data_IF_933430598585
#
_entry.id   IF_933430598585
#
_cell.length_a   1.000
_cell.length_b   1.000
_cell.length_c   1.000
_cell.angle_alpha   90.00
_cell.angle_beta   90.00
_cell.angle_gamma   90.00
#
_symmetry.space_group_name_H-M   'P 1'
#
loop_
_entity.id
_entity.type
_entity.pdbx_description
1 polymer ?
#
# COMPACT_ATOMS: atom_id res chain seq x y z
N UNK A 1 -63.26 1.11 8.13
CA UNK A 1 -62.02 1.85 8.27
C UNK A 1 -60.47 1.07 9.18
N UNK A 2 -61.08 0.20 9.61
CA UNK A 2 -60.08 -0.77 10.23
C UNK A 2 -59.38 -1.67 9.48
N UNK A 3 -59.83 -2.23 8.66
CA UNK A 3 -59.77 -3.37 7.73
C UNK A 3 -59.09 -2.74 6.21
N UNK A 4 -59.37 -1.45 6.14
CA UNK A 4 -58.36 -0.63 4.72
C UNK A 4 -57.02 -0.54 5.07
N UNK A 5 -56.94 -0.29 6.45
CA UNK A 5 -55.74 0.23 6.94
C UNK A 5 -54.78 -0.79 6.89
N UNK A 6 -55.57 -2.02 7.68
CA UNK A 6 -54.49 -3.27 7.56
C UNK A 6 -53.62 -4.05 5.63
N UNK A 7 -54.85 -3.42 5.01
CA UNK A 7 -54.75 -3.79 3.66
C UNK A 7 -53.66 -2.85 3.27
N UNK A 8 -53.35 -1.80 3.40
CA UNK A 8 -52.57 -0.32 3.02
C UNK A 8 -51.06 -0.56 4.08
N UNK A 9 -51.33 -1.26 5.20
CA UNK A 9 -49.77 -1.31 5.74
C UNK A 9 -48.89 -2.62 5.00
N UNK A 10 -50.10 -4.12 4.51
CA UNK A 10 -49.39 -4.92 3.98
C UNK A 10 -48.75 -4.67 2.46
N UNK A 11 -49.25 -3.54 1.99
CA UNK A 11 -48.55 -3.53 0.67
C UNK A 11 -47.58 -1.92 0.81
N UNK A 12 -47.64 -1.80 1.69
CA UNK A 12 -46.49 -0.78 2.23
C UNK A 12 -44.99 -1.44 2.64
N UNK A 13 -45.58 -2.73 3.36
CA UNK A 13 -44.39 -3.73 3.49
C UNK A 13 -43.79 -4.54 2.70
N UNK A 14 -44.83 -4.59 1.40
CA UNK A 14 -44.21 -5.61 0.29
C UNK A 14 -43.41 -4.65 -0.40
N UNK A 15 -43.27 -3.83 -0.25
CA UNK A 15 -42.95 -2.44 -1.40
C UNK A 15 -41.04 -2.15 -0.94
N UNK A 16 -41.15 -2.92 0.38
CA UNK A 16 -39.67 -2.61 0.72
C UNK A 16 -39.17 -4.25 0.78
N UNK A 17 -39.79 -4.95 0.17
CA UNK A 17 -38.86 -6.29 -0.12
C UNK A 17 -38.64 -6.38 -1.77
N UNK A 18 -38.32 -5.17 -2.32
CA UNK A 18 -38.11 -5.33 -3.20
C UNK A 18 -36.51 -5.82 -3.57
N UNK A 19 -36.32 -6.89 -4.15
CA UNK A 19 -34.68 -7.22 -4.64
C UNK A 19 -34.12 -6.61 -5.15
N UNK A 20 -33.39 -5.92 -4.56
CA UNK A 20 -32.31 -4.79 -5.39
C UNK A 20 -31.78 -5.75 -6.36
N UNK A 21 -32.18 -5.48 -7.66
CA UNK A 21 -31.92 -6.18 -9.00
C UNK A 21 -30.68 -5.57 -8.88
N UNK A 22 -29.35 -6.13 -8.48
CA UNK A 22 -27.92 -5.63 -8.51
C UNK A 22 -27.88 -5.65 -10.43
N UNK A 23 -27.84 -4.53 -10.69
CA UNK A 23 -27.39 -4.39 -12.57
C UNK A 23 -26.11 -4.93 -12.24
N UNK A 24 -25.92 -5.43 -12.96
CA UNK A 24 -24.50 -6.33 -13.74
C UNK A 24 -24.16 -4.30 -13.58
N UNK A 25 -22.93 -4.23 -12.74
CA UNK A 25 -22.36 -2.85 -13.07
C UNK A 25 -20.79 -3.36 -13.85
N UNK A 26 -20.74 -3.19 -14.94
CA UNK A 26 -19.89 -2.93 -15.67
C UNK A 26 -19.07 -2.08 -15.70
N UNK A 27 -17.78 -2.51 -14.61
CA UNK A 27 -16.84 -1.42 -14.55
C UNK A 27 -15.70 -1.53 -15.68
N UNK A 28 -15.63 -0.14 -16.04
CA UNK A 28 -14.29 0.41 -16.76
C UNK A 28 -13.17 0.51 -16.01
N UNK A 29 -11.62 0.67 -16.93
CA UNK A 29 -10.51 0.81 -16.16
C UNK A 29 -10.36 1.27 -15.29
N UNK A 30 -10.74 2.98 -16.00
CA UNK A 30 -10.72 4.06 -14.87
C UNK A 30 -11.56 3.86 -13.81
N UNK A 31 -12.14 3.39 -13.78
CA UNK A 31 -13.28 3.01 -12.52
C UNK A 31 -12.75 2.40 -11.36
N UNK A 32 -12.18 1.26 -11.92
CA UNK A 32 -11.12 0.56 -11.30
C UNK A 32 -10.48 0.88 -10.71
N UNK A 33 -9.65 1.74 -11.34
CA UNK A 33 -8.44 2.65 -10.67
C UNK A 33 -8.86 3.55 -9.44
N UNK A 34 -9.67 4.38 -9.71
CA UNK A 34 -10.28 5.45 -8.84
C UNK A 34 -10.89 4.57 -7.23
N UNK A 35 -12.15 3.41 -7.82
CA UNK A 35 -12.37 2.73 -6.77
C UNK A 35 -10.94 2.02 -6.11
N UNK A 36 -10.00 1.42 -6.24
CA UNK A 36 -8.88 1.08 -6.13
C UNK A 36 -8.07 2.10 -4.56
N UNK A 37 -7.97 3.18 -5.25
CA UNK A 37 -7.09 4.10 -4.54
C UNK A 37 -7.95 5.11 -3.62
N UNK A 38 -9.21 4.41 -3.40
CA UNK A 38 -10.03 5.19 -2.31
C UNK A 38 -10.25 4.01 -1.76
N UNK A 39 -10.68 2.98 -1.29
CA UNK A 39 -10.73 1.54 -0.83
C UNK A 39 -9.10 0.60 -0.17
N UNK A 40 -8.55 0.40 -1.32
CA UNK A 40 -6.87 -0.07 -0.91
C UNK A 40 -6.77 -0.34 0.24
N UNK A 41 -6.14 -1.09 0.75
CA UNK A 41 -5.46 -1.19 2.66
C UNK A 41 -4.65 -0.24 2.33
N UNK A 42 -3.60 -0.87 1.75
CA UNK A 42 -2.03 -0.53 1.44
C UNK A 42 -2.09 1.02 1.00
N UNK A 43 -3.07 1.53 0.35
CA UNK A 43 -3.07 3.28 0.16
C UNK A 43 -3.49 3.37 1.63
N UNK A 44 -4.23 3.52 2.04
CA UNK A 44 -5.56 3.70 3.68
C UNK A 44 -4.03 3.67 4.32
N UNK A 45 -2.94 2.98 4.88
CA UNK A 45 -1.76 2.47 5.46
C UNK A 45 -1.23 3.88 5.19
N UNK A 46 -0.84 3.89 3.84
CA UNK A 46 -0.19 5.03 3.71
C UNK A 46 -0.86 6.70 4.08
N UNK A 47 -1.73 7.09 4.17
CA UNK A 47 -2.63 7.81 4.64
C UNK A 47 -1.95 8.11 6.18
N UNK A 48 -2.78 6.67 6.83
CA UNK A 48 -2.22 7.05 8.00
C UNK A 48 -0.88 6.93 8.76
N UNK A 49 0.52 6.24 7.91
CA UNK A 49 1.59 6.98 8.31
C UNK A 49 2.33 8.58 7.83
N UNK A 50 1.10 8.96 6.75
CA UNK A 50 1.53 10.69 6.56
C UNK A 50 1.01 10.95 7.89
N UNK A 51 -0.45 11.01 8.46
CA UNK A 51 -0.95 11.48 9.95
C UNK A 51 -0.17 11.23 10.96
N UNK A 52 0.44 10.27 11.21
CA UNK A 52 1.58 9.56 11.90
C UNK A 52 3.15 10.85 11.88
N UNK A 53 3.48 10.69 10.47
CA UNK A 53 4.38 11.85 10.29
C UNK A 53 4.20 13.19 11.03
N UNK A 54 2.32 14.16 10.30
CA UNK A 54 2.08 15.24 11.22
C UNK A 54 2.22 15.04 12.94
N UNK A 55 1.73 14.43 12.96
CA UNK A 55 1.42 13.59 14.63
C UNK A 55 2.54 14.38 15.31
N UNK A 56 3.84 13.01 14.80
CA UNK A 56 5.14 13.89 15.20
C UNK A 56 5.83 14.89 14.85
N UNK A 57 5.67 15.33 13.65
CA UNK A 57 5.93 17.11 13.50
C UNK A 57 5.29 18.09 14.67
N UNK A 58 3.89 17.63 14.84
CA UNK A 58 3.04 18.56 16.19
C UNK A 58 3.89 18.46 17.06
N UNK A 59 4.26 17.27 17.73
CA UNK A 59 4.99 16.71 18.89
C UNK A 59 5.87 17.62 18.92
N UNK A 60 6.71 17.65 18.40
CA UNK A 60 7.74 18.80 18.25
C UNK A 60 7.89 20.09 18.04
N UNK A 61 6.73 20.58 17.48
CA UNK A 61 6.40 21.69 17.43
C UNK A 61 5.82 22.17 18.79
N UNK A 62 5.12 21.36 19.67
CA UNK A 62 4.76 21.97 20.78
C UNK A 62 5.54 21.28 22.01
N UNK A 63 6.69 21.00 21.59
CA UNK A 63 8.17 21.06 22.61
C UNK A 63 8.56 22.43 23.23
N UNK A 64 7.63 23.43 22.47
CA UNK A 64 8.03 25.23 23.17
C UNK A 64 7.29 25.23 23.95
N UNK A 65 6.03 24.68 24.43
CA UNK A 65 5.13 24.77 25.05
C UNK A 65 5.62 24.50 26.86
N UNK A 66 5.38 25.12 27.58
CA UNK A 66 5.81 24.62 28.84
C UNK A 66 5.43 22.73 29.34
N UNK A 67 5.70 22.14 29.86
CA UNK A 67 4.98 21.10 30.53
C UNK A 67 4.74 21.32 32.54
N UNK A 68 3.93 20.87 32.45
CA UNK A 68 3.18 21.19 34.02
C UNK A 68 2.72 19.98 34.45
N UNK A 69 3.21 19.22 35.46
CA UNK A 69 3.43 18.45 36.02
C UNK A 69 2.69 18.27 37.44
N UNK A 70 1.49 17.91 37.97
CA UNK A 70 1.43 17.87 39.23
C UNK A 70 2.00 16.22 40.14
N UNK A 71 2.74 16.23 41.28
CA UNK A 71 2.76 15.06 41.41
C UNK A 71 2.74 15.69 42.90
N UNK A 72 1.91 13.99 43.85
CA UNK A 72 1.67 13.73 44.74
C UNK A 72 1.92 12.32 45.50
N UNK A 73 2.51 12.67 46.90
CA UNK A 73 3.70 11.13 47.56
C UNK A 73 2.97 11.09 48.40
N UNK A 74 2.81 10.01 48.96
CA UNK A 74 2.70 9.82 50.58
C UNK A 74 3.61 8.78 51.17
N UNK A 75 4.62 8.76 52.02
CA UNK A 75 5.39 7.90 52.38
C UNK A 75 5.09 7.57 53.78
N UNK A 76 5.93 6.63 53.85
CA UNK A 76 5.57 6.24 55.57
C UNK A 76 7.13 5.92 56.09
N UNK A 77 7.55 5.93 56.73
CA UNK A 77 9.05 5.70 57.33
C UNK A 77 8.59 5.33 58.59
N UNK A 78 9.78 4.05 59.26
CA UNK A 78 9.55 3.59 60.26
C UNK A 78 11.27 3.13 61.12
N UNK A 79 11.89 3.82 61.88
CA UNK A 79 13.20 3.52 62.63
C UNK A 79 13.26 4.52 62.90
N UNK A 80 14.53 4.91 63.28
CA UNK A 80 15.26 6.14 64.34
C UNK A 80 16.31 6.41 63.22
N UNK A 81 16.07 8.11 63.32
CA UNK A 81 17.49 9.01 62.78
C UNK A 81 18.15 9.15 63.59
N UNK A 82 19.01 10.05 62.90
CA UNK A 82 19.97 11.24 63.57
C UNK A 82 19.39 13.24 64.18
N UNK A 83 19.11 13.07 64.56
CA UNK A 83 18.62 14.32 64.88
C UNK A 83 19.45 15.14 63.91
N UNK A 84 19.58 15.76 63.18
CA UNK A 84 20.05 16.78 62.36
C UNK A 84 19.75 17.95 62.55
N UNK A 85 20.66 18.40 63.74
CA UNK A 85 20.27 20.40 64.15
C UNK A 85 21.46 21.28 63.06
N UNK A 86 20.59 21.78 62.52
CA UNK A 86 21.31 22.82 61.29
C UNK A 86 22.40 23.63 61.81
N UNK A 87 23.18 23.56 62.98
CA UNK A 87 24.74 23.94 63.06
C UNK A 87 25.47 22.70 63.56
N UNK A 88 26.83 23.06 62.78
CA UNK A 88 27.68 22.32 63.25
C UNK A 88 28.08 21.59 64.15
N UNK A 89 26.61 21.14 64.69
CA UNK A 89 27.24 20.55 66.28
C UNK A 89 26.60 18.86 66.03
N UNK A 90 27.58 17.93 65.92
CA UNK A 90 27.42 16.53 65.69
C UNK A 90 26.61 16.13 66.43
N UNK A 91 25.21 16.20 66.87
CA UNK A 91 24.37 15.20 67.50
C UNK A 91 24.77 13.91 67.21
N UNK A 92 24.92 13.15 68.76
CA UNK A 92 24.91 11.66 68.30
C UNK A 92 23.59 11.02 68.80
N UNK A 93 22.60 11.77 68.95
CA UNK A 93 21.29 11.63 69.66
C UNK A 93 20.24 10.93 68.02
N UNK A 94 19.79 9.70 69.07
CA UNK A 94 18.95 8.99 67.39
C UNK A 94 17.51 9.23 68.16
N UNK A 95 16.66 10.05 67.29
CA UNK A 95 14.88 9.85 67.91
C UNK A 95 14.42 8.66 67.00
N UNK A 96 13.59 8.20 67.53
CA UNK A 96 12.41 7.15 66.64
C UNK A 96 11.44 8.31 65.60
N UNK A 97 12.12 7.97 64.70
CA UNK A 97 11.23 8.69 62.93
C UNK A 97 10.69 7.84 62.60
N UNK A 98 9.64 7.46 63.15
CA UNK A 98 8.19 6.60 63.04
C UNK A 98 7.53 7.64 62.16
N UNK A 99 7.24 8.11 60.76
CA UNK A 99 6.63 8.99 60.00
C UNK A 99 5.87 9.45 59.50
N UNK A 100 4.91 9.83 59.24
CA UNK A 100 4.31 10.11 57.59
C UNK A 100 4.44 11.53 56.95
N UNK A 101 5.05 11.08 55.71
CA UNK A 101 4.96 12.21 55.16
C UNK A 101 4.46 12.61 53.62
N UNK A 102 3.45 13.21 53.32
CA UNK A 102 2.76 13.95 52.39
C UNK A 102 3.55 15.26 52.12
N UNK A 103 3.86 14.74 50.61
CA UNK A 103 4.01 16.15 49.84
C UNK A 103 3.11 15.92 48.59
N UNK A 104 3.25 17.60 47.84
CA UNK A 104 2.33 17.38 46.60
C UNK A 104 2.93 18.92 45.91
N UNK A 105 3.24 18.89 44.81
CA UNK A 105 3.92 19.94 44.00
C UNK A 105 3.51 20.19 42.57
N UNK A 106 3.26 21.12 41.80
CA UNK A 106 2.89 21.63 40.66
C UNK A 106 4.52 21.87 40.28
N UNK A 107 4.70 21.14 39.15
CA UNK A 107 6.18 21.61 38.38
C UNK A 107 6.15 22.17 37.05
N UNK A 108 6.19 23.22 36.76
CA UNK A 108 6.58 23.58 35.20
C UNK A 108 7.93 23.81 34.67
N UNK A 109 7.90 23.08 33.35
CA UNK A 109 9.53 23.18 32.89
C UNK A 109 9.01 23.38 31.37
N UNK A 110 10.11 24.70 30.99
CA UNK A 110 9.88 25.04 29.78
C UNK A 110 11.47 25.16 29.53
N UNK A 111 11.77 24.61 27.88
CA UNK A 111 13.12 24.57 27.54
C UNK A 111 13.60 26.13 26.92
N UNK A 112 14.44 26.36 27.21
CA UNK A 112 14.38 28.34 26.19
C UNK A 112 15.27 28.23 25.69
N UNK A 113 16.40 27.14 25.70
CA UNK A 113 17.49 26.50 24.61
C UNK A 113 18.15 25.69 24.69
N UNK A 114 18.49 24.36 23.79
CA UNK A 114 18.40 23.45 23.92
C UNK A 114 19.53 23.09 22.86
N UNK A 115 20.29 23.95 22.05
CA UNK A 115 21.29 24.31 20.98
C UNK A 115 20.43 24.33 19.97
N UNK A 116 19.92 24.76 19.32
CA UNK A 116 19.05 24.30 18.02
C UNK A 116 18.49 23.27 18.22
N UNK A 117 18.04 21.86 18.89
CA UNK A 117 17.69 20.53 18.90
C UNK A 117 16.22 20.66 18.33
N UNK A 118 15.72 21.41 18.87
CA UNK A 118 13.84 21.27 18.36
C UNK A 118 13.45 22.25 16.80
N UNK A 119 14.71 23.03 16.74
CA UNK A 119 14.82 23.60 15.44
C UNK A 119 14.81 22.94 14.04
N UNK A 120 16.20 21.92 15.08
CA UNK A 120 16.44 21.45 13.76
C UNK A 120 15.62 19.35 13.31
N UNK A 121 14.87 19.42 14.74
CA UNK A 121 14.03 18.27 14.89
C UNK A 121 12.64 18.30 14.05
N UNK A 122 11.99 20.17 14.08
CA UNK A 122 11.07 20.72 13.17
C UNK A 122 11.37 20.31 11.93
N UNK A 123 12.23 20.90 11.08
CA UNK A 123 12.60 20.81 9.70
C UNK A 123 13.16 19.23 9.49
N UNK A 124 13.74 18.65 10.24
CA UNK A 124 13.58 17.00 10.20
C UNK A 124 12.58 16.04 9.70
N UNK A 125 11.50 16.52 11.06
CA UNK A 125 9.70 16.59 10.32
C UNK A 125 9.66 16.82 9.51
N UNK A 126 9.53 17.75 9.30
CA UNK A 126 8.79 18.34 7.62
C UNK A 126 9.03 17.21 7.17
N UNK A 127 10.48 17.08 6.37
CA UNK A 127 10.95 16.35 5.42
C UNK A 127 10.54 14.91 5.53
N UNK A 128 10.18 14.75 6.90
CA UNK A 128 9.80 12.94 6.78
C UNK A 128 8.26 13.36 6.13
N UNK A 129 7.57 14.07 6.68
CA UNK A 129 6.08 14.30 5.94
C UNK A 129 5.74 14.11 4.38
N UNK A 130 7.23 15.34 3.92
CA UNK A 130 7.09 14.98 2.76
C UNK A 130 7.33 13.96 1.98
N UNK A 131 8.48 12.90 3.14
CA UNK A 131 8.52 11.55 2.12
C UNK A 131 7.49 11.03 2.20
N UNK A 132 7.02 10.97 3.55
CA UNK A 132 5.69 9.83 3.42
C UNK A 132 4.51 10.23 2.69
N UNK A 133 4.27 11.70 1.90
CA UNK A 133 3.55 11.88 1.00
C UNK A 133 3.92 11.73 -0.55
N UNK A 134 5.16 11.76 -0.84
CA UNK A 134 5.82 11.16 -2.19
C UNK A 134 5.64 9.70 -2.18
N UNK A 135 5.88 8.75 -0.90
CA UNK A 135 5.58 7.46 -0.84
C UNK A 135 4.37 7.15 -1.00
N UNK A 136 3.25 7.84 -0.33
CA UNK A 136 1.97 7.65 -0.85
C UNK A 136 1.67 7.97 -3.09
N UNK A 137 2.03 8.91 -2.96
CA UNK A 137 2.18 9.04 -4.46
C UNK A 137 2.69 7.75 -5.71
N UNK A 138 3.98 7.48 -4.70
CA UNK A 138 4.21 5.88 -5.03
C UNK A 138 3.74 5.16 -5.02
N UNK A 139 2.70 4.48 -3.83
CA UNK A 139 2.23 3.34 -4.37
C UNK A 139 1.32 3.73 -5.03
N UNK A 140 0.24 4.84 -4.89
CA UNK A 140 -0.96 5.02 -6.02
C UNK A 140 -0.08 4.59 -7.63
N UNK A 141 0.84 5.46 -7.89
CA UNK A 141 1.43 4.39 -9.30
C UNK A 141 1.72 3.43 -9.38
N UNK A 142 2.30 2.45 -8.44
CA UNK A 142 2.23 1.14 -8.05
C UNK A 142 1.05 0.27 -8.31
N UNK A 143 0.09 0.71 -7.82
CA UNK A 143 -1.51 0.11 -7.67
C UNK A 143 -1.61 0.26 -8.94
N UNK A 144 -2.03 1.73 -9.57
CA UNK A 144 -2.47 0.93 -11.06
C UNK A 144 -1.77 0.44 -11.84
N UNK A 145 -0.28 0.42 -11.37
CA UNK A 145 0.58 -0.95 -12.54
C UNK A 145 -0.23 -1.74 -12.19
N UNK A 146 -0.88 -2.71 -10.80
CA UNK A 146 -1.08 -3.49 -10.69
C UNK A 146 -2.35 -3.95 -10.97
N UNK A 147 -3.34 -2.64 -11.30
CA UNK A 147 -4.57 -2.92 -11.49
C UNK A 147 -4.85 -2.85 -13.28
N UNK A 148 -3.89 -2.34 -13.68
CA UNK A 148 -3.46 -3.08 -15.26
C UNK A 148 -3.47 -4.30 -15.90
N UNK A 149 -2.28 -4.40 -14.68
CA UNK A 149 -2.06 -6.08 -14.93
C UNK A 149 -3.13 -7.20 -14.38
N UNK A 150 -3.70 -6.90 -13.69
CA UNK A 150 -4.62 -7.92 -13.50
C UNK A 150 -6.16 -7.43 -14.18
N UNK A 151 -6.78 -6.05 -14.45
CA UNK A 151 -7.49 -6.05 -15.02
C UNK A 151 -7.22 -6.63 -16.72
N UNK A 152 -6.39 -6.62 -17.47
CA UNK A 152 -6.25 -7.22 -18.83
C UNK A 152 -5.57 -8.56 -18.72
N UNK A 153 -5.07 -8.85 -17.48
CA UNK A 153 -5.49 -10.40 -17.38
C UNK A 153 -6.95 -11.36 -17.53
N UNK A 154 -7.78 -10.51 -16.88
CA UNK A 154 -9.10 -10.99 -16.72
C UNK A 154 -9.48 -10.72 -18.60
N UNK A 155 -9.52 -9.59 -19.34
CA UNK A 155 -9.79 -9.67 -20.44
C UNK A 155 -9.14 -10.82 -20.91
N UNK A 156 -7.59 -11.04 -21.43
CA UNK A 156 -7.13 -12.30 -21.50
C UNK A 156 -7.80 -13.63 -21.64
N UNK A 157 -8.08 -13.84 -20.41
CA UNK A 157 -8.94 -15.24 -20.01
C UNK A 157 -10.21 -15.28 -20.22
N UNK A 158 -10.86 -14.06 -20.40
CA UNK A 158 -12.02 -14.19 -21.04
C UNK A 158 -12.25 -14.43 -22.67
N UNK A 159 -11.11 -13.84 -23.29
CA UNK A 159 -10.96 -13.72 -24.56
C UNK A 159 -10.03 -15.20 -24.80
N UNK A 160 -9.44 -16.28 -23.93
CA UNK A 160 -9.23 -17.13 -23.92
C UNK A 160 -10.34 -18.13 -23.98
N UNK A 161 -11.03 -18.11 -22.95
CA UNK A 161 -12.57 -19.03 -22.86
C UNK A 161 -13.44 -18.84 -24.04
N UNK A 162 -13.77 -17.81 -24.83
CA UNK A 162 -14.32 -17.61 -25.55
C UNK A 162 -13.66 -18.15 -27.31
N UNK A 163 -12.65 -18.50 -27.33
CA UNK A 163 -11.60 -19.21 -28.62
C UNK A 163 -12.02 -20.43 -27.78
N UNK A 164 -11.56 -20.95 -26.63
CA UNK A 164 -12.21 -22.45 -26.17
C UNK A 164 -13.51 -22.83 -26.42
N UNK A 165 -14.16 -21.80 -26.12
CA UNK A 165 -15.81 -21.92 -26.52
C UNK A 165 -16.14 -22.28 -27.39
N UNK A 166 -15.45 -21.61 -28.55
CA UNK A 166 -15.37 -21.64 -30.07
C UNK A 166 -15.17 -22.76 -30.77
N UNK A 167 -14.14 -23.17 -29.68
CA UNK A 167 -13.62 -24.68 -30.77
C UNK A 167 -14.70 -25.75 -30.22
N UNK A 168 -15.16 -25.45 -29.00
CA UNK A 168 -15.83 -26.51 -28.92
C UNK A 168 -16.90 -26.85 -29.58
N UNK A 169 -17.59 -26.06 -30.09
CA UNK A 169 -18.92 -25.68 -31.05
C UNK A 169 -18.44 -25.96 -32.21
N UNK A 170 -17.19 -26.09 -32.58
CA UNK A 170 -16.48 -26.71 -34.24
C UNK A 170 -16.27 -28.02 -34.38
N UNK A 171 -15.39 -28.62 -32.83
CA UNK A 171 -15.65 -30.04 -32.93
C UNK A 171 -16.67 -30.55 -32.72
N UNK A 172 -17.85 -30.23 -31.85
CA UNK A 172 -19.40 -30.73 -31.91
C UNK A 172 -19.67 -30.92 -33.41
N UNK A 173 -19.73 -30.11 -33.73
CA UNK A 173 -20.54 -30.30 -35.77
C UNK A 173 -19.71 -30.69 -36.23
N UNK A 174 -17.93 -31.12 -36.51
CA UNK A 174 -17.13 -31.95 -36.85
C UNK A 174 -17.82 -33.23 -36.58
N UNK A 175 -17.82 -34.03 -34.91
CA UNK A 175 -18.25 -34.95 -34.65
C UNK A 175 -19.82 -35.60 -34.91
N UNK A 176 -20.54 -34.40 -35.33
CA UNK A 176 -22.14 -34.80 -35.56
C UNK A 176 -21.72 -35.30 -37.44
N UNK A 177 -21.12 -34.00 -38.32
CA UNK A 177 -21.36 -34.36 -39.70
C UNK A 177 -21.09 -35.99 -39.52
N UNK A 178 -19.23 -36.79 -38.88
CA UNK A 178 -18.61 -37.35 -38.76
C UNK A 178 -19.16 -38.79 -38.50
N UNK A 179 -20.36 -38.32 -37.79
CA UNK A 179 -21.08 -39.40 -37.06
C UNK A 179 -22.22 -39.42 -38.68
N UNK A 180 -22.63 -38.76 -39.03
CA UNK A 180 -23.78 -38.85 -40.24
C UNK A 180 -23.05 -40.11 -41.50
N UNK A 181 -21.56 -39.70 -41.33
CA UNK A 181 -20.82 -40.11 -42.59
C UNK A 181 -20.51 -41.54 -42.38
N UNK A 182 -20.29 -42.36 -41.11
CA UNK A 182 -20.29 -42.93 -40.78
C UNK A 182 -21.65 -44.01 -40.62
N UNK A 183 -22.49 -43.53 -40.52
CA UNK A 183 -23.77 -44.16 -40.63
C UNK A 183 -24.39 -44.39 -42.02
N UNK A 184 -23.63 -43.42 -42.69
CA UNK A 184 -23.86 -43.91 -43.98
C UNK A 184 -22.90 -45.01 -45.16
N UNK A 185 -21.96 -44.93 -44.16
CA UNK A 185 -20.85 -46.20 -44.66
C UNK A 185 -19.67 -45.64 -45.34
N UNK A 186 -19.72 -44.26 -45.50
CA UNK A 186 -18.71 -43.19 -46.12
C UNK A 186 -17.44 -43.08 -45.23
N UNK A 187 -17.20 -42.95 -44.13
CA UNK A 187 -16.13 -43.03 -43.29
C UNK A 187 -16.16 -43.76 -42.17
N UNK A 188 -14.98 -44.77 -42.01
CA UNK A 188 -14.40 -45.71 -41.16
C UNK A 188 -15.03 -45.19 -39.50
N UNK A 189 -15.49 -45.96 -38.62
CA UNK A 189 -15.73 -46.16 -37.39
C UNK A 189 -14.15 -45.55 -36.23
N UNK A 190 -12.96 -45.26 -36.73
CA UNK A 190 -12.12 -45.07 -36.20
C UNK A 190 -12.14 -43.61 -36.58
N UNK A 191 -12.53 -42.76 -37.31
CA UNK A 191 -12.65 -41.39 -37.66
C UNK A 191 -14.05 -41.11 -36.48
N UNK A 192 -14.91 -41.37 -36.22
CA UNK A 192 -16.04 -41.17 -35.23
C UNK A 192 -15.17 -41.18 -33.67
N UNK A 193 -14.06 -42.23 -33.40
CA UNK A 193 -13.82 -41.69 -32.23
C UNK A 193 -12.95 -41.07 -32.09
N UNK A 194 -12.03 -40.86 -33.17
CA UNK A 194 -11.07 -39.42 -33.21
C UNK A 194 -12.06 -38.02 -33.18
N UNK A 195 -12.79 -37.98 -33.31
CA UNK A 195 -13.89 -36.84 -33.80
C UNK A 195 -14.44 -36.75 -31.91
N UNK A 196 -14.75 -37.73 -31.58
CA UNK A 196 -15.17 -37.98 -30.25
C UNK A 196 -14.31 -37.59 -29.12
N UNK A 197 -13.19 -38.34 -29.45
CA UNK A 197 -11.91 -37.85 -28.23
C UNK A 197 -11.46 -36.87 -27.95
N UNK A 198 -11.60 -35.61 -29.72
CA UNK A 198 -10.96 -33.94 -30.19
C UNK A 198 -12.07 -33.65 -28.99
N UNK A 199 -13.15 -33.55 -29.31
CA UNK A 199 -14.25 -33.02 -28.42
C UNK A 199 -14.46 -33.33 -27.88
N UNK A 200 -14.24 -34.36 -26.86
CA UNK A 200 -14.10 -34.47 -25.27
C UNK A 200 -12.18 -33.77 -24.75
N UNK A 201 -11.44 -33.56 -25.09
CA UNK A 201 -10.16 -32.89 -24.81
C UNK A 201 -11.11 -31.17 -25.01
N UNK A 202 -11.53 -30.91 -26.38
CA UNK A 202 -11.60 -29.71 -25.91
C UNK A 202 -12.80 -29.41 -25.13
N UNK A 203 -13.67 -29.89 -24.75
CA UNK A 203 -14.39 -30.05 -23.37
C UNK A 203 -13.85 -29.11 -21.87
N UNK A 204 -13.25 -30.26 -22.02
CA UNK A 204 -11.71 -30.57 -20.97
C UNK A 204 -11.16 -28.88 -20.97
N UNK A 205 -10.73 -28.47 -22.14
CA UNK A 205 -9.99 -27.55 -21.88
C UNK A 205 -10.68 -26.45 -21.78
N UNK A 206 -11.74 -25.96 -22.17
CA UNK A 206 -13.05 -24.94 -21.96
C UNK A 206 -13.80 -25.41 -20.36
N UNK A 207 -13.49 -26.11 -19.71
CA UNK A 207 -13.75 -26.29 -18.64
C UNK A 207 -12.53 -25.56 -17.83
N UNK A 208 -11.53 -25.82 -17.98
CA UNK A 208 -10.02 -25.23 -17.25
C UNK A 208 -9.86 -23.30 -18.13
N UNK A 209 -10.37 -22.94 -18.98
CA UNK A 209 -10.27 -21.92 -19.57
C UNK A 209 -11.56 -20.59 -18.60
N UNK A 210 -12.88 -21.51 -18.66
CA UNK A 210 -13.63 -20.94 -17.59
C UNK A 210 -13.23 -20.93 -16.19
N UNK A 211 -12.22 -22.05 -16.10
CA UNK A 211 -12.16 -21.80 -13.86
C UNK A 211 -10.79 -20.73 -14.12
N UNK A 212 -10.17 -20.32 -15.50
CA UNK A 212 -9.00 -19.64 -15.01
C UNK A 212 -9.31 -17.77 -14.76
N UNK A 213 -10.43 -17.76 -15.67
CA UNK A 213 -10.90 -16.71 -15.61
C UNK A 213 -11.81 -16.25 -14.78
N UNK A 214 -12.52 -17.47 -14.10
CA UNK A 214 -13.10 -17.19 -12.81
C UNK A 214 -12.14 -16.61 -11.29
N UNK A 215 -10.74 -17.17 -11.96
CA UNK A 215 -9.64 -17.09 -10.71
C UNK A 215 -9.25 -15.29 -10.91
N UNK A 216 -8.94 -15.31 -12.38
CA UNK A 216 -9.07 -14.18 -13.09
C UNK A 216 -9.51 -12.82 -12.19
N UNK A 217 -10.89 -13.31 -12.30
CA UNK A 217 -11.55 -12.14 -11.94
C UNK A 217 -11.89 -11.93 -10.23
N UNK A 218 -11.56 -13.24 -9.21
CA UNK A 218 -11.21 -13.43 -7.80
C UNK A 218 -10.11 -12.54 -7.75
N UNK A 219 -9.34 -12.72 -8.18
CA UNK A 219 -7.93 -11.60 -8.32
C UNK A 219 -8.08 -10.26 -8.50
N UNK A 220 -8.78 -10.12 -9.20
CA UNK A 220 -9.04 -8.45 -9.21
C UNK A 220 -9.89 -8.18 -8.36
N UNK A 221 -10.95 -8.83 -8.15
CA UNK A 221 -12.26 -7.78 -7.00
C UNK A 221 -11.30 -8.28 -5.38
N UNK A 222 -10.28 -9.17 -5.31
CA UNK A 222 -9.23 -8.93 -3.89
C UNK A 222 -8.74 -7.49 -4.31
N UNK A 223 -8.19 -7.22 -5.51
CA UNK A 223 -6.81 -6.29 -5.38
C UNK A 223 -8.06 -4.66 -5.11
N UNK A 224 -9.13 -5.01 -5.61
CA UNK A 224 -10.06 -3.96 -5.37
C UNK A 224 -10.46 -3.85 -3.99
N UNK A 225 -10.47 -4.77 -3.42
CA UNK A 225 -10.98 -4.58 -1.88
C UNK A 225 -12.27 -5.42 -2.09
N UNK A 226 -13.09 -5.78 -3.02
CA UNK A 226 -14.38 -5.91 -3.20
C UNK A 226 -15.26 -7.25 -2.31
N UNK A 227 -16.07 -6.87 -1.63
CA UNK A 227 -16.61 -7.90 -0.28
C UNK A 227 -17.35 -9.15 -1.23
N UNK A 228 -18.37 -8.97 -2.53
CA UNK A 228 -18.00 -9.90 -3.41
C UNK A 228 -17.88 -10.12 -5.04
N UNK A 229 -17.61 -10.84 -5.19
CA UNK A 229 -17.63 -11.11 -6.64
C UNK A 229 -18.77 -11.23 -7.77
N UNK A 230 -19.79 -11.46 -6.96
CA UNK A 230 -21.40 -11.47 -7.53
C UNK A 230 -21.52 -10.29 -8.20
N UNK A 231 -22.47 -9.96 -9.18
CA UNK A 231 -22.42 -8.93 -10.51
C UNK A 231 -21.31 -8.13 -10.52
N UNK A 232 -19.84 -8.52 -10.32
CA UNK A 232 -18.67 -7.72 -10.62
C UNK A 232 -18.52 -8.28 -12.27
N UNK A 233 -18.54 -6.95 -13.30
CA UNK A 233 -18.00 -7.81 -14.63
C UNK A 233 -16.93 -6.40 -15.40
N UNK A 234 -16.05 -6.35 -15.98
CA UNK A 234 -15.56 -4.92 -16.72
C UNK A 234 -15.66 -5.19 -18.20
N UNK A 235 -15.50 -4.04 -18.27
CA UNK A 235 -15.68 -3.48 -19.88
C UNK A 235 -14.48 -3.87 -20.61
N UNK A 236 -14.25 -4.14 -21.91
CA UNK A 236 -13.54 -4.71 -22.76
C UNK A 236 -12.70 -2.96 -23.43
N UNK A 237 -11.90 -3.14 -23.16
CA UNK A 237 -10.35 -2.53 -23.96
C UNK A 237 -10.82 -2.30 -25.37
N UNK A 238 -11.54 -1.63 -26.03
CA UNK A 238 -11.85 -1.61 -27.59
C UNK A 238 -10.97 -1.00 -28.46
N UNK A 239 -9.29 -0.40 -28.08
CA UNK A 239 -8.69 1.07 -28.60
C UNK A 239 -7.90 -0.05 -29.18
N UNK A 240 -8.07 -1.04 -30.82
CA UNK A 240 -6.99 -1.76 -31.09
C UNK A 240 -6.28 -0.40 -32.25
N UNK A 241 -6.55 0.82 -32.32
CA UNK A 241 -6.06 1.90 -33.06
C UNK A 241 -4.49 2.31 -32.24
N UNK A 242 -4.84 2.02 -30.72
CA UNK A 242 -3.57 2.84 -30.07
C UNK A 242 -2.66 1.69 -30.02
N UNK A 243 -2.71 0.30 -30.57
CA UNK A 243 -1.67 -1.06 -30.46
C UNK A 243 -0.75 -0.59 -31.85
N UNK A 244 -1.25 -0.16 -33.10
CA UNK A 244 -0.29 0.47 -34.29
C UNK A 244 0.33 1.87 -33.52
N UNK A 245 -0.20 2.32 -32.84
CA UNK A 245 0.84 3.82 -32.57
C UNK A 245 2.27 3.59 -32.41
N UNK A 246 3.01 4.75 -32.64
CA UNK A 246 4.44 4.15 -32.11
C UNK A 246 4.73 4.67 -30.50
N UNK A 247 5.36 3.61 -30.11
CA UNK A 247 6.20 3.74 -29.26
C UNK A 247 7.47 4.90 -28.79
N UNK A 248 7.32 5.90 -28.05
CA UNK A 248 8.42 7.02 -28.08
C UNK A 248 9.01 6.84 -26.63
N UNK A 249 10.17 6.78 -27.05
CA UNK A 249 10.89 6.59 -25.78
C UNK A 249 11.23 7.58 -24.75
N UNK A 250 10.86 7.29 -23.65
CA UNK A 250 10.08 7.93 -22.02
C UNK A 250 11.76 8.69 -21.92
N UNK A 251 12.77 8.41 -22.15
CA UNK A 251 14.05 8.87 -21.64
C UNK A 251 14.57 9.94 -22.82
N UNK A 252 14.02 9.67 -23.78
CA UNK A 252 14.70 11.04 -24.91
C UNK A 252 13.90 12.07 -24.33
N UNK A 253 12.52 12.25 -23.27
CA UNK A 253 11.84 13.38 -23.43
C UNK A 253 11.97 14.14 -22.32
N UNK A 254 12.71 14.04 -21.03
CA UNK A 254 13.57 14.89 -20.41
C UNK A 254 14.19 14.13 -19.16
N UNK A 255 15.04 14.17 -18.33
CA UNK A 255 16.05 14.28 -17.71
C UNK A 255 14.76 14.34 -15.83
N UNK A 256 13.89 15.43 -16.29
CA UNK A 256 13.08 16.32 -15.40
C UNK A 256 11.59 15.01 -14.75
N UNK A 257 11.37 13.78 -15.80
CA UNK A 257 10.73 13.18 -15.70
C UNK A 257 11.09 12.13 -13.83
N UNK A 258 12.82 11.78 -14.48
CA UNK A 258 12.93 10.83 -13.59
C UNK A 258 13.22 11.59 -11.96
N UNK A 259 13.70 12.75 -12.34
CA UNK A 259 13.83 13.45 -10.71
C UNK A 259 12.55 13.79 -10.50
N UNK A 260 11.73 14.35 -10.79
CA UNK A 260 10.10 14.31 -10.50
C UNK A 260 9.38 13.06 -9.84
N UNK A 261 10.34 11.77 -10.54
CA UNK A 261 8.97 10.18 -9.89
C UNK A 261 9.51 10.49 -8.46
N UNK A 262 8.13 10.19 -8.31
CA UNK A 262 7.66 9.79 -6.30
C UNK A 262 8.62 9.58 -5.78
N UNK A 263 8.83 8.07 -6.03
CA UNK A 263 9.96 7.65 -5.37
C UNK A 263 11.10 8.31 -5.28
N UNK A 264 12.22 9.05 -6.42
CA UNK A 264 12.80 9.83 -6.25
C UNK A 264 12.93 10.71 -5.02
N UNK A 265 11.07 11.80 -5.59
CA UNK A 265 11.21 12.69 -4.57
C UNK A 265 11.06 12.08 -2.52
N UNK A 266 10.86 11.23 -2.72
CA UNK A 266 10.86 10.16 -1.48
C UNK A 266 12.24 10.31 -0.97
N UNK A 267 13.12 9.80 -1.90
CA UNK A 267 14.58 9.28 -1.87
C UNK A 267 15.09 11.11 -1.47
N UNK A 268 14.83 11.99 -1.74
CA UNK A 268 15.63 13.40 -1.80
C UNK A 268 14.94 13.97 -0.76
N UNK A 269 13.70 13.69 0.03
CA UNK A 269 13.08 13.91 1.76
C UNK A 269 13.68 13.47 2.27
N UNK A 270 14.56 11.66 1.87
CA UNK A 270 15.08 11.38 3.04
C UNK A 270 16.02 11.72 3.12
N UNK A 271 17.20 12.33 2.52
CA UNK A 271 18.21 12.76 2.58
C UNK A 271 18.50 13.92 2.99
N UNK A 272 17.49 15.07 3.10
CA UNK A 272 17.18 16.42 3.72
C UNK A 272 16.98 15.86 5.26
N UNK A 273 15.68 15.05 5.05
CA UNK A 273 15.98 14.93 6.88
C UNK A 273 17.14 14.37 7.30
N UNK A 274 17.83 12.90 6.49
CA UNK A 274 19.49 12.93 7.26
C UNK A 274 20.25 14.19 7.66
N UNK A 275 20.07 15.23 6.89
CA UNK A 275 21.10 16.11 7.20
C UNK A 275 20.55 16.86 7.83
N UNK A 276 20.05 17.01 8.43
CA UNK A 276 19.06 17.84 9.87
C UNK A 276 18.69 17.09 11.40
N UNK A 277 18.89 15.41 10.69
CA UNK A 277 19.33 14.73 11.61
C UNK A 277 21.09 15.05 12.40
N UNK A 278 21.73 15.13 11.23
CA UNK A 278 23.06 15.23 11.74
C UNK A 278 23.49 16.64 11.99
N UNK A 279 22.35 17.88 11.95
CA UNK A 279 22.43 19.21 12.78
C UNK A 279 21.48 18.87 14.16
N UNK A 280 20.48 17.92 14.66
CA UNK A 280 19.87 17.87 15.50
C UNK A 280 20.80 16.72 16.15
N UNK A 281 22.02 16.10 16.26
CA UNK A 281 22.85 15.40 16.83
C UNK A 281 24.12 16.56 17.16
N UNK A 282 24.35 17.39 16.58
CA UNK A 282 25.46 17.96 17.14
C UNK A 282 25.07 19.37 18.13
N UNK A 283 23.78 19.28 18.22
CA UNK A 283 23.14 20.18 20.05
C UNK A 283 23.70 19.71 21.08
N UNK A 284 24.17 18.45 21.33
CA UNK A 284 24.30 17.68 21.76
C UNK A 284 25.50 18.24 22.27
N UNK A 285 26.47 19.14 21.58
CA UNK A 285 28.01 19.81 22.44
C UNK A 285 27.12 21.21 23.21
N UNK A 286 26.31 21.75 22.95
CA UNK A 286 25.85 22.98 23.02
C UNK A 286 25.11 22.90 24.36
N UNK A 287 25.14 24.04 25.28
CA UNK A 287 24.44 24.58 26.76
C UNK A 287 23.07 24.05 26.51
N UNK A 288 22.65 23.74 27.29
CA UNK A 288 20.72 23.95 27.66
C UNK A 288 20.29 24.91 28.42
N UNK A 289 19.43 25.81 28.43
CA UNK A 289 18.74 26.15 29.35
C UNK A 289 17.29 25.93 29.63
N UNK A 290 17.06 25.76 30.89
CA UNK A 290 15.57 25.25 31.35
C UNK A 290 15.38 26.73 32.06
N UNK A 291 14.17 27.02 31.63
CA UNK A 291 12.82 27.71 33.09
C UNK A 291 12.48 26.88 33.42
N UNK A 292 12.09 26.69 35.16
CA UNK A 292 11.64 25.97 35.82
C UNK A 292 10.50 26.79 37.08
N UNK A 293 9.83 26.62 37.34
CA UNK A 293 9.17 26.51 38.09
C UNK A 293 8.54 25.72 39.01
N UNK A 294 8.51 25.59 40.53
CA UNK A 294 7.79 24.69 41.19
C UNK A 294 7.05 25.13 42.54
N UNK A 295 5.93 25.21 42.53
CA UNK A 295 5.08 25.14 43.67
C UNK A 295 4.89 23.77 44.41
N UNK A 296 5.96 24.22 45.75
CA UNK A 296 6.02 22.75 46.75
C UNK A 296 4.82 22.90 48.10
N UNK A 297 4.54 21.85 48.50
CA UNK A 297 3.93 22.19 49.53
C UNK A 297 3.64 20.76 50.14
N UNK A 298 4.22 20.14 51.44
CA UNK A 298 4.13 19.09 52.71
C UNK A 298 3.75 19.31 53.86
N UNK A 299 3.28 17.45 54.33
CA UNK A 299 2.88 17.62 55.58
C UNK A 299 3.65 16.30 55.83
N UNK A 300 3.73 16.54 57.78
CA UNK A 300 4.88 16.08 57.93
C UNK A 300 4.04 15.53 59.53
N UNK A 301 3.64 14.14 60.04
CA UNK A 301 3.21 13.75 61.20
C UNK A 301 4.03 12.52 61.71
N UNK A 302 4.61 13.07 62.36
CA UNK A 302 5.53 11.45 63.60
C UNK A 302 4.93 11.02 64.19
N UNK A 303 4.59 9.81 64.50
CA UNK A 303 3.45 9.05 65.21
C UNK A 303 4.00 9.03 66.67
N UNK A 304 4.81 9.16 67.32
CA UNK A 304 4.94 9.39 68.58
C UNK A 304 5.05 10.54 69.46
N UNK A 305 5.18 11.92 68.53
CA UNK A 305 5.00 13.33 69.00
C UNK A 305 3.02 13.71 68.80
N UNK A 306 2.95 14.75 69.18
CA UNK A 306 1.83 15.58 68.87
C UNK A 306 1.82 16.42 68.39
N UNK A 307 2.02 17.26 66.85
CA UNK A 307 2.17 18.13 66.60
C UNK A 307 0.92 19.33 66.37
N UNK A 308 0.84 20.50 66.32
CA UNK A 308 -0.20 21.56 66.89
C UNK A 308 -0.66 21.66 65.90
N UNK A 309 -0.92 21.60 64.39
CA UNK A 309 -0.85 21.63 63.14
C UNK A 309 -1.22 20.28 62.28
N UNK A 310 -2.63 19.96 62.15
CA UNK A 310 -3.36 19.16 61.72
C UNK A 310 -2.99 19.53 59.81
N UNK A 311 -3.19 18.67 59.36
CA UNK A 311 -3.34 18.38 57.65
C UNK A 311 -3.61 19.49 56.62
N UNK A 312 -4.54 20.40 57.14
CA UNK A 312 -4.83 21.53 55.82
C UNK A 312 -3.98 22.50 56.45
N UNK A 313 -3.50 22.77 57.62
CA UNK A 313 -2.54 24.07 58.48
C UNK A 313 -1.69 23.69 58.07
N UNK A 314 -1.05 22.80 57.91
CA UNK A 314 1.02 22.33 57.55
C UNK A 314 0.86 22.12 55.77
N UNK A 315 -0.16 21.70 54.81
CA UNK A 315 -0.10 21.90 53.95
C UNK A 315 -0.56 23.55 53.13
N UNK A 316 -1.16 24.36 53.91
CA UNK A 316 -1.25 25.32 53.55
C UNK A 316 0.30 26.30 54.09
N UNK A 317 0.89 26.25 55.28
CA UNK A 317 1.80 27.01 55.40
C UNK A 317 3.26 26.40 55.30
N UNK A 318 3.49 25.09 55.10
CA UNK A 318 4.43 24.76 54.19
C UNK A 318 4.76 24.95 52.63
N UNK A 319 3.93 25.90 52.43
CA UNK A 319 3.97 26.33 50.67
C UNK A 319 4.93 26.72 50.62
N UNK A 320 5.99 26.72 49.27
CA UNK A 320 7.18 26.92 49.12
C UNK A 320 7.23 27.52 47.39
N UNK A 321 7.13 28.68 47.21
CA UNK A 321 7.81 29.10 45.43
C UNK A 321 9.00 28.82 44.66
N UNK A 322 9.42 28.39 44.03
CA UNK A 322 10.83 28.16 43.40
C UNK A 322 10.70 28.51 42.17
N UNK A 323 11.47 29.49 41.54
CA UNK A 323 11.75 30.17 40.17
C UNK A 323 13.22 30.15 39.92
N UNK A 324 13.44 29.67 39.02
CA UNK A 324 14.77 29.54 38.49
C UNK A 324 15.41 29.33 36.85
N UNK A 325 16.35 29.45 36.60
CA UNK A 325 17.00 28.77 35.65
C UNK A 325 18.05 27.89 35.65
N UNK A 326 18.09 26.75 35.01
CA UNK A 326 18.76 25.63 35.18
C UNK A 326 19.65 25.70 33.83
N UNK A 327 21.26 26.30 33.90
CA UNK A 327 22.03 26.10 32.84
C UNK A 327 22.51 24.57 32.80
N UNK A 328 22.71 24.10 32.15
CA UNK A 328 23.30 22.73 31.79
C UNK A 328 24.23 22.64 30.84
N UNK A 329 25.69 22.71 31.17
CA UNK A 329 26.85 22.78 30.05
C UNK A 329 27.48 20.85 29.91
N UNK A 330 27.36 20.46 29.18
CA UNK A 330 27.72 19.13 28.56
C UNK A 330 29.85 19.22 28.50
N UNK A 331 30.68 19.20 29.69
CA UNK A 331 32.01 19.31 29.51
C UNK A 331 32.53 17.98 29.01
N UNK A 332 31.85 16.45 29.65
CA UNK A 332 32.36 15.61 28.28
C UNK A 332 31.26 14.56 29.13
N UNK A 333 31.12 13.80 28.06
CA UNK A 333 29.49 12.97 27.94
C UNK A 333 30.21 11.57 27.21
N UNK A 334 31.51 11.35 27.54
CA UNK A 334 31.86 9.98 27.39
C UNK A 334 32.01 9.50 25.89
N UNK A 335 32.07 10.78 25.12
CA UNK A 335 32.05 10.64 23.46
C UNK A 335 30.63 9.72 22.98
N UNK A 336 29.39 10.31 23.84
CA UNK A 336 28.11 9.84 23.28
C UNK A 336 27.74 10.81 21.75
N UNK A 337 28.00 12.30 22.01
CA UNK A 337 27.89 13.11 21.37
C UNK A 337 28.21 12.99 20.13
N UNK A 338 29.66 12.53 20.59
CA UNK A 338 30.38 12.40 18.94
C UNK A 338 30.45 11.32 18.28
N UNK A 339 30.19 10.06 19.06
CA UNK A 339 29.38 8.94 18.44
C UNK A 339 27.75 9.07 17.59
N UNK A 340 27.22 9.55 18.21
CA UNK A 340 25.73 9.71 17.77
C UNK A 340 25.79 10.72 16.23
N UNK A 341 27.03 11.97 16.15
CA UNK A 341 27.02 12.86 15.14
C UNK A 341 27.54 11.92 14.22
N UNK A 342 28.27 10.66 14.30
CA UNK A 342 29.17 9.57 13.66
C UNK A 342 28.04 9.28 12.63
N UNK A 343 27.20 7.73 13.91
CA UNK A 343 26.02 7.18 13.29
C UNK A 343 25.19 8.39 12.42
N UNK A 344 24.92 9.57 12.28
CA UNK A 344 23.82 10.16 11.61
C UNK A 344 24.63 10.88 9.78
N UNK A 345 26.08 10.94 10.56
CA UNK A 345 26.21 10.87 9.31
C UNK A 345 26.61 9.45 8.09
N UNK A 346 26.63 8.37 8.84
CA UNK A 346 26.81 7.15 8.42
C UNK A 346 25.11 6.95 7.74
N UNK A 347 24.19 7.66 8.43
CA UNK A 347 22.98 6.87 7.87
C UNK A 347 22.81 8.21 6.80
N UNK A 348 22.90 9.65 6.62
CA UNK A 348 23.51 10.61 5.74
C UNK A 348 23.98 9.82 4.35
N UNK A 349 25.13 9.24 4.61
CA UNK A 349 26.01 8.79 3.20
C UNK A 349 24.79 7.84 3.16
N UNK A 350 24.36 6.23 3.82
CA UNK A 350 23.01 5.35 3.51
C UNK A 350 22.27 6.00 3.10
N UNK A 351 21.64 7.39 2.75
CA UNK A 351 20.49 7.66 2.23
C UNK A 351 20.88 8.35 0.65
N UNK A 352 22.26 8.51 0.70
CA UNK A 352 22.50 9.26 -0.93
C UNK A 352 22.55 8.07 -1.60
N UNK A 353 23.21 7.11 -1.15
CA UNK A 353 23.57 5.89 -1.64
C UNK A 353 22.21 5.16 -2.12
N UNK A 354 21.06 5.42 -0.89
CA UNK A 354 19.76 4.65 -1.56
C UNK A 354 18.89 5.62 -2.39
N UNK A 355 19.47 6.85 -2.37
CA UNK A 355 18.74 7.47 -3.83
C UNK A 355 19.36 7.53 -4.98
N UNK A 356 20.79 7.34 -5.22
CA UNK A 356 21.18 7.03 -6.31
C UNK A 356 20.89 5.19 -7.14
N UNK A 357 20.64 4.31 -5.68
CA UNK A 357 20.19 2.95 -6.32
C UNK A 357 18.65 3.43 -6.54
N UNK A 358 17.99 3.97 -6.57
CA UNK A 358 16.62 4.51 -6.60
C UNK A 358 16.85 4.76 -8.12
N UNK A 359 17.38 5.58 -7.99
CA UNK A 359 17.86 6.77 -9.92
C UNK A 359 18.39 5.59 -10.70
N UNK A 360 18.91 4.44 -9.99
CA UNK A 360 19.68 3.55 -10.91
C UNK A 360 18.44 2.45 -11.72
N UNK A 361 17.20 1.98 -10.52
CA UNK A 361 16.88 1.19 -10.29
C UNK A 361 15.60 1.75 -11.12
N UNK A 362 15.08 2.83 -11.36
CA UNK A 362 13.90 4.07 -11.79
C UNK A 362 14.60 3.63 -13.65
N UNK A 363 15.44 4.28 -13.92
CA UNK A 363 16.48 4.03 -15.34
C UNK A 363 16.37 2.73 -15.81
N UNK A 364 16.52 1.35 -15.18
CA UNK A 364 15.92 0.53 -16.16
C UNK A 364 14.82 -0.01 -16.09
N UNK A 365 14.06 0.46 -14.69
CA UNK A 365 12.29 -0.12 -14.99
C UNK A 365 12.07 0.39 -16.37
N UNK A 366 12.46 1.75 -16.46
CA UNK A 366 11.62 2.56 -17.82
C UNK A 366 12.10 1.75 -18.72
N UNK A 367 13.46 1.69 -19.09
CA UNK A 367 14.10 1.25 -20.02
C UNK A 367 13.58 -0.62 -20.51
N UNK A 368 13.52 -0.98 -19.24
CA UNK A 368 12.83 -2.35 -19.91
C UNK A 368 11.76 -2.17 -19.82
N UNK A 369 10.70 -1.62 -19.49
CA UNK A 369 9.26 -1.42 -19.72
C UNK A 369 8.76 -0.73 -21.28
N UNK A 370 9.83 0.13 -21.96
CA UNK A 370 10.27 0.67 -23.16
C UNK A 370 10.46 -0.69 -24.20
N UNK A 371 11.44 -1.41 -24.23
CA UNK A 371 11.77 -2.57 -24.80
C UNK A 371 11.28 -3.90 -24.53
N UNK A 372 10.20 -4.19 -23.40
CA UNK A 372 9.08 -4.65 -23.07
C UNK A 372 7.69 -4.66 -24.34
N UNK A 373 7.61 -3.54 -24.03
CA UNK A 373 6.52 -2.63 -24.91
C UNK A 373 6.90 -2.85 -26.59
N UNK A 374 8.16 -2.16 -27.16
CA UNK A 374 8.40 -2.52 -28.62
C UNK A 374 8.25 -4.15 -28.80
N UNK A 375 8.79 -4.95 -27.97
CA UNK A 375 9.19 -6.68 -28.35
C UNK A 375 7.45 -7.17 -28.63
N UNK A 376 6.33 -6.39 -27.29
CA UNK A 376 5.14 -7.07 -27.25
C UNK A 376 4.59 -6.22 -28.82
N UNK A 377 4.74 -5.29 -29.15
CA UNK A 377 3.48 -4.51 -30.23
C UNK A 377 4.52 -5.79 -31.51
N UNK A 378 5.83 -5.74 -31.57
CA UNK A 378 5.91 -6.63 -32.69
C UNK A 378 5.51 -8.23 -32.28
N UNK A 379 5.39 -9.10 -31.28
CA UNK A 379 5.13 -10.20 -32.00
C UNK A 379 3.74 -10.09 -32.19
N UNK A 380 2.80 -9.20 -31.93
CA UNK A 380 1.59 -8.76 -31.93
C UNK A 380 1.24 -8.62 -33.32
N UNK A 381 1.98 -7.57 -34.42
CA UNK A 381 1.65 -7.93 -35.62
C UNK A 381 1.84 -9.27 -36.11
N UNK A 382 3.29 -9.74 -35.68
CA UNK A 382 3.53 -11.31 -36.02
C UNK A 382 2.24 -12.04 -36.13
N UNK A 383 2.02 -12.26 -34.74
CA UNK A 383 0.88 -13.51 -34.60
C UNK A 383 -0.37 -12.92 -34.88
N UNK A 384 -0.39 -12.05 -35.25
CA UNK A 384 -1.80 -11.50 -36.38
C UNK A 384 -1.70 -11.48 -37.62
N UNK A 385 -0.68 -11.73 -38.11
CA UNK A 385 -0.17 -12.05 -39.57
C UNK A 385 -0.45 -13.66 -39.78
N UNK A 386 0.34 -14.71 -38.44
CA UNK A 386 0.02 -16.04 -38.39
C UNK A 386 -1.38 -16.35 -38.30
N UNK A 387 -1.98 -15.83 -37.35
CA UNK A 387 -3.77 -16.16 -37.40
C UNK A 387 -4.19 -15.69 -38.56
N UNK A 388 -4.48 -15.06 -39.45
CA UNK A 388 -4.76 -14.25 -41.03
C UNK A 388 -4.32 -16.00 -41.62
N UNK A 389 -3.01 -15.95 -41.74
CA UNK A 389 -2.65 -16.88 -42.81
C UNK A 389 -2.89 -18.20 -42.21
N UNK A 390 -3.55 -18.71 -40.85
CA UNK A 390 -4.15 -20.25 -40.29
C UNK A 390 -5.32 -20.13 -40.23
N UNK A 391 -6.27 -19.08 -40.37
CA UNK A 391 -7.47 -18.89 -40.82
C UNK A 391 -7.85 -19.34 -42.21
N UNK A 392 -7.34 -18.64 -42.93
CA UNK A 392 -7.13 -19.10 -44.41
C UNK A 392 -7.09 -20.44 -44.58
N UNK A 393 -6.03 -20.80 -44.18
CA UNK A 393 -5.22 -22.31 -44.03
C UNK A 393 -6.68 -23.58 -43.70
N UNK A 394 -7.09 -22.92 -42.84
CA UNK A 394 -8.47 -23.65 -41.86
C UNK A 394 -9.28 -23.79 -42.76
N UNK A 395 -10.15 -22.66 -43.79
CA UNK A 395 -10.92 -22.49 -44.48
C UNK A 395 -10.62 -23.61 -45.57
N UNK A 396 -9.37 -23.25 -46.12
CA UNK A 396 -9.24 -24.47 -47.54
C UNK A 396 -9.26 -25.79 -47.14
N UNK A 397 -8.77 -26.18 -46.30
CA UNK A 397 -8.65 -27.62 -45.61
C UNK A 397 -10.18 -27.60 -45.43
N UNK A 398 -10.61 -27.40 -44.85
CA UNK A 398 -12.56 -27.57 -44.57
C UNK A 398 -13.12 -27.51 -45.92
N UNK A 399 -13.14 -26.83 -46.76
CA UNK A 399 -13.41 -26.93 -48.09
C UNK A 399 -12.84 -28.39 -48.61
N UNK A 400 -11.97 -28.84 -48.72
CA UNK A 400 -11.01 -30.18 -49.35
C UNK A 400 -11.94 -31.38 -48.77
N UNK A 401 -12.16 -31.13 -47.34
CA UNK A 401 -12.76 -32.52 -46.51
C UNK A 401 -14.13 -32.61 -46.78
N UNK A 402 -14.89 -31.36 -46.91
CA UNK A 402 -15.91 -31.25 -47.32
C UNK A 402 -16.11 -31.65 -49.05
N UNK A 403 -15.69 -31.48 -50.35
CA UNK A 403 -15.42 -32.36 -51.08
C UNK A 403 -14.58 -33.78 -51.43
N UNK A 404 -14.59 -34.51 -50.15
CA UNK A 404 -14.00 -35.80 -50.20
C UNK A 404 -12.59 -35.68 -50.41
N UNK A 405 -11.86 -34.40 -50.64
CA UNK A 405 -9.96 -34.90 -51.31
C UNK A 405 -9.57 -34.39 -49.51
N UNK A 406 -9.83 -34.41 -48.49
CA UNK A 406 -9.13 -34.39 -47.18
C UNK A 406 -9.01 -35.21 -45.74
N UNK A 407 -8.17 -35.85 -45.36
CA UNK A 407 -8.97 -36.54 -44.40
C UNK A 407 -9.30 -35.82 -43.02
N UNK A 408 -10.03 -36.42 -41.94
CA UNK A 408 -10.18 -35.39 -40.72
C UNK A 408 -9.46 -35.39 -39.87
N UNK A 409 -8.13 -36.18 -40.23
CA UNK A 409 -6.81 -35.71 -39.20
C UNK A 409 -6.14 -34.35 -39.59
N UNK A 410 -6.33 -34.00 -41.47
CA UNK A 410 -5.69 -32.85 -41.47
C UNK A 410 -6.50 -31.49 -41.39
N UNK A 411 -7.82 -31.45 -41.67
CA UNK A 411 -8.63 -30.80 -41.08
C UNK A 411 -8.48 -30.49 -39.67
N UNK A 412 -8.62 -31.56 -38.43
CA UNK A 412 -8.08 -31.49 -37.33
C UNK A 412 -6.87 -30.49 -36.78
N UNK A 413 -5.76 -30.91 -37.42
CA UNK A 413 -4.23 -30.66 -37.69
C UNK A 413 -4.72 -28.93 -38.00
N UNK A 414 -5.27 -28.55 -38.99
CA UNK A 414 -5.64 -27.30 -39.54
C UNK A 414 -6.17 -26.22 -38.29
N UNK A 415 -7.49 -26.77 -37.95
CA UNK A 415 -8.32 -26.41 -36.52
C UNK A 415 -7.22 -25.84 -35.50
N UNK A 416 -6.71 -27.08 -34.96
CA UNK A 416 -5.57 -26.90 -34.05
C UNK A 416 -4.49 -25.54 -34.35
N UNK A 417 -4.23 -25.53 -35.22
CA UNK A 417 -2.93 -24.73 -35.64
C UNK A 417 -3.68 -22.98 -35.57
N UNK A 418 -4.83 -22.68 -36.26
CA UNK A 418 -6.12 -21.94 -36.10
C UNK A 418 -6.12 -21.79 -34.96
N UNK A 419 -6.35 -22.81 -33.60
CA UNK A 419 -6.44 -22.46 -32.67
C UNK A 419 -5.44 -21.60 -31.61
N UNK A 420 -4.51 -21.99 -32.06
CA UNK A 420 -2.83 -21.78 -31.42
C UNK A 420 -2.86 -20.85 -31.51
N UNK A 421 -2.42 -20.23 -32.81
CA UNK A 421 -2.51 -19.01 -34.16
C UNK A 421 -3.34 -17.85 -33.16
N UNK A 422 -4.64 -18.20 -32.89
CA UNK A 422 -5.52 -16.96 -32.06
C UNK A 422 -4.99 -16.70 -30.83
N UNK A 423 -5.01 -18.04 -30.01
CA UNK A 423 -4.38 -18.01 -28.50
C UNK A 423 -3.60 -17.07 -28.68
N UNK A 424 -2.16 -17.12 -29.55
CA UNK A 424 -0.95 -16.02 -29.37
C UNK A 424 -0.97 -15.00 -29.89
N UNK A 425 -2.14 -14.62 -31.02
CA UNK A 425 -2.62 -13.24 -31.06
C UNK A 425 -3.12 -12.60 -30.10
N UNK A 426 -4.24 -13.30 -29.63
CA UNK A 426 -5.06 -12.79 -28.08
C UNK A 426 -3.74 -12.04 -27.36
N UNK A 427 -2.95 -13.45 -26.53
CA UNK A 427 -1.90 -13.12 -25.53
C UNK A 427 -1.05 -11.99 -26.34
N UNK A 428 -0.74 -11.76 -26.84
CA UNK A 428 0.17 -10.94 -27.85
C UNK A 428 -0.76 -9.38 -27.80
N UNK A 429 -1.55 -9.36 -28.36
CA UNK A 429 -2.67 -8.30 -28.48
C UNK A 429 -2.60 -7.39 -26.74
N UNK A 430 -2.92 -8.45 -25.84
CA UNK A 430 -3.20 -7.50 -24.14
C UNK A 430 -1.86 -7.63 -23.53
N UNK A 431 -0.95 -8.37 -23.95
CA UNK A 431 0.42 -7.84 -23.59
C UNK A 431 1.04 -7.02 -23.69
N UNK A 432 0.68 -6.40 -25.53
CA UNK A 432 0.88 -5.13 -26.18
C UNK A 432 0.45 -3.76 -24.98
N UNK A 433 -1.20 -4.09 -24.56
CA UNK A 433 -1.63 -3.02 -23.96
C UNK A 433 -1.31 -2.97 -22.52
N UNK A 434 -0.79 -4.03 -21.80
CA UNK A 434 -0.34 -4.07 -20.92
C UNK A 434 0.79 -3.46 -20.84
N UNK A 435 1.61 -2.88 -21.36
CA UNK A 435 2.69 -2.77 -22.02
C UNK A 435 3.30 -1.19 -22.07
N UNK A 436 2.60 -1.02 -22.55
CA UNK A 436 1.86 0.82 -23.29
C UNK A 436 1.46 1.14 -22.07
N UNK A 437 0.54 0.30 -21.15
CA UNK A 437 -0.20 0.95 -20.11
C UNK A 437 1.08 1.27 -18.57
N UNK A 438 1.75 0.41 -18.51
CA UNK A 438 3.27 0.55 -17.69
C UNK A 438 3.59 1.35 -18.22
N UNK A 439 3.92 1.76 -19.27
CA UNK A 439 4.93 3.11 -20.26
C UNK A 439 4.35 3.84 -19.57
N UNK A 440 2.58 4.47 -19.85
CA UNK A 440 2.37 5.69 -19.73
C UNK A 440 2.11 6.07 -18.43
N UNK A 441 2.06 5.13 -17.08
CA UNK A 441 2.12 5.60 -15.95
C UNK A 441 4.00 5.74 -15.34
N UNK A 442 4.85 5.76 -16.39
CA UNK A 442 6.10 5.78 -15.96
C UNK A 442 5.93 7.05 -16.51
N UNK A 443 5.00 8.11 -17.82
CA UNK A 443 5.56 9.17 -18.27
C UNK A 443 4.50 9.83 -17.70
N UNK A 444 3.72 10.18 -16.92
CA UNK A 444 2.59 10.97 -16.13
C UNK A 444 3.56 11.46 -15.36
N UNK A 445 3.51 12.74 -15.12
CA UNK A 445 4.22 13.48 -13.71
C UNK A 445 3.14 13.64 -12.95
#
# INVERSE_FOLDING_TARGET
MKKYMTILMLFIAAAWHSPMLHAQRVWTFDECIHYAIDHNIDIQQKVVDIDMQKNELNNVQNEWLPSVTLNAAQRFSFGNALASTGTMASSTERFNADLSYTNASVDAELALFDGFRRKNQKRSGHWAVEQATASLDFARKSLTIQIATYYLQVLYEKGMMEVARTQVETSRQLCEKTKTLVDDGRNPKSDLADAQAQLAADEYELTEAEGRYKIAMLTLSQLLNLETVEGFDIADIADETALAAPISNPLTTSENTVENFPSIVAGKALVEKSRYDIATARAGYFPKLDFRASLNTYYLNFFHESHPDGFPSQMWNNKSEVVGLHLSVPVFNRFTTRNSIRKAKMCFTQSQLALEDSRQQLRKDIDQAYYNALNAQSRYFSAKKSEEASLLSSEYEKDKFEAGRSTIYDLTQANQRLRKSREDALQAKYETIIRRKILEVYKQQ
#
